data_IF_747930575872
#
_entry.id   IF_747930575872
#
_cell.length_a   1.000
_cell.length_b   1.000
_cell.length_c   1.000
_cell.angle_alpha   90.00
_cell.angle_beta   90.00
_cell.angle_gamma   90.00
#
_symmetry.space_group_name_H-M   'P 1'
#
loop_
_entity.id
_entity.type
_entity.pdbx_description
1 polymer ?
#
# COMPACT_ATOMS: atom_id res chain seq x y z
N UNK A 1 -9.72 4.82 -8.26
CA UNK A 1 -9.60 2.81 -7.47
C UNK A 1 -10.62 2.98 -7.00
N UNK A 2 -11.60 3.41 -6.06
CA UNK A 2 -13.24 3.29 -6.05
C UNK A 2 -13.81 2.91 -6.61
N UNK A 3 -13.91 3.48 -8.52
CA UNK A 3 -14.79 2.91 -8.66
C UNK A 3 -14.36 1.41 -9.47
N UNK A 4 -13.08 0.47 -9.17
CA UNK A 4 -12.92 -0.22 -9.44
C UNK A 4 -13.41 -1.19 -8.51
N UNK A 5 -13.01 -0.97 -6.94
CA UNK A 5 -13.25 -1.94 -5.95
C UNK A 5 -14.64 -1.84 -5.87
N UNK A 6 -15.75 -0.80 -6.34
CA UNK A 6 -17.06 -0.89 -6.39
C UNK A 6 -17.57 -2.23 -7.55
N UNK A 7 -16.47 -2.15 -8.71
CA UNK A 7 -17.31 -3.11 -9.62
C UNK A 7 -16.98 -4.76 -9.58
N UNK A 8 -15.49 -4.92 -8.41
CA UNK A 8 -15.62 -5.59 -7.89
C UNK A 8 -16.63 -6.55 -6.79
N UNK A 9 -16.83 -5.83 -5.85
CA UNK A 9 -18.03 -5.85 -5.11
C UNK A 9 -19.23 -6.23 -5.56
N UNK A 10 -19.54 -5.74 -6.69
CA UNK A 10 -20.82 -6.11 -7.40
C UNK A 10 -20.82 -6.96 -7.90
N UNK A 11 -19.95 -7.96 -8.82
CA UNK A 11 -19.36 -8.69 -9.50
C UNK A 11 -19.43 -10.05 -7.86
N UNK A 12 -19.08 -9.72 -6.90
CA UNK A 12 -19.17 -10.94 -5.63
C UNK A 12 -18.32 -11.70 -5.89
N UNK A 13 -18.83 -12.99 -5.90
CA UNK A 13 -18.03 -14.13 -6.14
C UNK A 13 -17.84 -14.38 -7.74
N UNK A 14 -17.97 -13.40 -8.67
CA UNK A 14 -17.87 -13.71 -9.72
C UNK A 14 -16.90 -13.05 -10.58
N UNK A 15 -16.03 -12.18 -9.58
CA UNK A 15 -14.94 -11.20 -10.20
C UNK A 15 -13.84 -12.03 -10.60
N UNK A 16 -13.80 -12.99 -10.94
CA UNK A 16 -12.68 -13.69 -11.57
C UNK A 16 -12.74 -13.35 -13.35
N UNK A 17 -14.39 -12.53 -13.93
CA UNK A 17 -14.82 -12.72 -14.85
C UNK A 17 -14.88 -11.51 -15.10
N UNK A 18 -14.58 -10.48 -14.33
CA UNK A 18 -14.22 -9.07 -14.57
C UNK A 18 -12.56 -8.88 -14.64
N UNK A 19 -11.75 -9.89 -14.09
CA UNK A 19 -10.40 -9.78 -13.78
C UNK A 19 -9.15 -9.01 -15.35
N UNK A 20 -9.86 -9.67 -16.36
CA UNK A 20 -9.68 -8.93 -17.53
C UNK A 20 -9.62 -7.02 -17.76
N UNK A 21 -10.98 -6.76 -17.60
CA UNK A 21 -11.30 -5.30 -17.11
C UNK A 21 -10.64 -4.44 -16.84
N UNK A 22 -10.55 -5.28 -15.19
CA UNK A 22 -9.88 -4.53 -14.11
C UNK A 22 -8.68 -4.56 -14.70
N UNK A 23 -7.40 -5.56 -15.45
CA UNK A 23 -6.27 -5.38 -15.63
C UNK A 23 -6.32 -4.39 -16.71
N UNK A 24 -7.27 -4.38 -17.58
CA UNK A 24 -6.55 -3.21 -18.32
C UNK A 24 -7.35 -1.96 -17.91
N UNK A 25 -7.86 -1.61 -17.43
CA UNK A 25 -8.13 -0.16 -17.05
C UNK A 25 -7.17 -0.13 -15.80
N UNK A 26 -6.40 -1.00 -15.17
CA UNK A 26 -4.85 -0.88 -14.76
C UNK A 26 -3.82 -0.35 -15.24
N UNK A 27 -3.91 -1.30 -16.77
CA UNK A 27 -2.58 -0.97 -17.48
C UNK A 27 -2.94 0.75 -18.21
N UNK A 28 -4.31 0.98 -18.50
CA UNK A 28 -4.20 2.22 -19.50
C UNK A 28 -4.66 3.50 -18.45
N UNK A 29 -4.64 3.77 -16.99
CA UNK A 29 -5.32 4.47 -16.30
C UNK A 29 -3.67 4.93 -15.55
N UNK A 30 -3.35 6.62 -15.93
CA UNK A 30 -2.47 7.31 -15.46
C UNK A 30 -2.50 7.20 -13.68
N UNK A 31 -0.81 6.40 -13.13
CA UNK A 31 -1.14 6.64 -11.95
C UNK A 31 -0.76 8.31 -11.01
N UNK A 32 -1.41 8.52 -10.25
CA UNK A 32 -0.78 9.58 -9.23
C UNK A 32 0.20 9.88 -8.72
N UNK A 33 1.27 8.74 -8.84
CA UNK A 33 2.63 8.79 -8.26
C UNK A 33 3.67 8.67 -9.48
N UNK A 34 3.10 8.15 -10.69
CA UNK A 34 4.21 8.27 -11.62
C UNK A 34 4.02 9.54 -12.88
N UNK A 35 2.73 10.07 -12.96
CA UNK A 35 1.65 10.36 -13.86
C UNK A 35 1.66 10.05 -15.20
N UNK A 36 1.82 8.51 -14.59
CA UNK A 36 1.84 7.67 -16.60
C UNK A 36 1.12 6.43 -16.46
N UNK A 37 0.97 5.87 -17.47
CA UNK A 37 0.14 4.44 -17.13
C UNK A 37 1.06 3.04 -17.46
N UNK A 38 0.69 2.54 -16.71
CA UNK A 38 1.77 1.53 -16.41
C UNK A 38 1.95 0.35 -18.06
N UNK A 39 1.17 0.73 -18.80
CA UNK A 39 1.09 0.30 -20.49
C UNK A 39 2.39 0.95 -21.36
N UNK A 40 1.99 2.66 -20.84
CA UNK A 40 3.37 3.52 -21.60
C UNK A 40 4.59 2.93 -21.25
N UNK A 41 4.66 2.92 -19.53
CA UNK A 41 5.94 2.81 -19.13
C UNK A 41 6.84 1.27 -19.69
N UNK A 42 5.76 0.01 -19.71
CA UNK A 42 6.23 -0.93 -20.58
C UNK A 42 6.70 -0.89 -21.91
N UNK A 43 6.15 -0.41 -22.44
CA UNK A 43 5.96 -0.19 -24.16
C UNK A 43 6.03 0.40 -24.98
N UNK A 44 6.48 1.66 -24.34
CA UNK A 44 6.39 2.96 -24.55
C UNK A 44 5.66 4.31 -25.49
N UNK A 45 4.47 3.47 -25.47
CA UNK A 45 3.34 3.99 -26.04
C UNK A 45 2.21 3.52 -25.23
N UNK A 46 0.90 4.81 -25.56
CA UNK A 46 -0.80 4.60 -24.97
C UNK A 46 -1.31 3.38 -26.08
N UNK A 47 -1.39 2.61 -24.86
CA UNK A 47 -3.13 1.44 -25.58
C UNK A 47 -4.03 2.17 -25.76
N UNK A 48 -4.47 1.89 -26.56
CA UNK A 48 -6.35 2.03 -26.96
C UNK A 48 -7.37 1.76 -26.29
N UNK A 49 -7.89 2.90 -25.52
CA UNK A 49 -9.17 2.44 -24.19
C UNK A 49 -10.21 1.55 -25.17
N UNK A 50 -10.61 0.72 -23.96
CA UNK A 50 -11.57 -0.41 -24.83
C UNK A 50 -13.21 0.71 -25.03
N UNK A 51 -13.31 2.43 -24.85
CA UNK A 51 -13.97 3.02 -25.12
C UNK A 51 -13.63 3.71 -26.70
N UNK A 52 -12.60 3.30 -26.94
CA UNK A 52 -11.69 3.95 -28.11
C UNK A 52 -12.37 2.72 -29.36
N UNK A 53 -12.47 1.27 -28.92
CA UNK A 53 -13.28 0.63 -30.10
C UNK A 53 -14.67 0.35 -30.10
N UNK A 54 -15.39 0.97 -29.11
CA UNK A 54 -17.29 1.36 -29.39
C UNK A 54 -16.87 2.48 -29.98
N UNK A 55 -16.54 3.56 -29.96
CA UNK A 55 -16.62 5.01 -30.10
C UNK A 55 -15.32 5.39 -31.23
N UNK A 56 -14.91 5.30 -32.21
CA UNK A 56 -13.69 5.59 -33.11
C UNK A 56 -13.43 6.96 -32.07
N UNK A 57 -12.01 6.82 -31.84
CA UNK A 57 -11.52 8.40 -31.29
C UNK A 57 -10.67 8.99 -31.92
N UNK A 58 -10.36 10.13 -32.62
CA UNK A 58 -9.60 10.57 -33.03
C UNK A 58 -8.88 9.99 -33.52
N UNK A 59 -7.78 9.62 -32.79
CA UNK A 59 -6.91 8.75 -33.66
C UNK A 59 -6.51 7.08 -34.18
N UNK A 60 -8.28 6.93 -34.22
CA UNK A 60 -9.25 5.79 -34.74
C UNK A 60 -9.26 6.68 -36.26
N UNK A 61 -10.13 7.55 -36.49
CA UNK A 61 -10.47 8.18 -37.17
C UNK A 61 -9.50 9.12 -38.26
N UNK A 62 -8.42 9.65 -37.75
CA UNK A 62 -7.03 9.91 -38.45
C UNK A 62 -6.08 9.65 -38.32
N UNK A 63 -6.23 8.05 -38.71
CA UNK A 63 -5.05 6.87 -38.48
C UNK A 63 -4.59 7.45 -40.34
N UNK A 64 -2.86 7.36 -39.86
CA UNK A 64 -2.12 7.34 -41.29
C UNK A 64 -1.04 6.41 -40.95
N UNK A 65 -1.09 5.22 -42.06
CA UNK A 65 0.26 4.28 -41.36
C UNK A 65 1.43 4.82 -41.40
N UNK A 66 1.75 6.05 -42.39
CA UNK A 66 3.58 6.55 -41.86
C UNK A 66 3.40 7.29 -41.07
N UNK A 67 2.69 8.16 -40.60
CA UNK A 67 2.86 9.30 -39.76
C UNK A 67 2.64 7.94 -38.17
N UNK A 68 1.87 7.15 -38.38
CA UNK A 68 1.92 6.24 -36.95
C UNK A 68 3.05 5.83 -36.52
N UNK A 69 3.76 5.10 -37.63
CA UNK A 69 5.75 4.72 -37.60
C UNK A 69 6.33 5.80 -37.64
N UNK A 70 6.05 7.01 -37.84
CA UNK A 70 6.97 8.09 -37.56
C UNK A 70 6.96 8.30 -35.92
N UNK A 71 5.35 8.59 -35.61
CA UNK A 71 5.43 9.15 -34.15
C UNK A 71 5.55 7.47 -33.10
N UNK A 72 5.53 6.31 -33.78
CA UNK A 72 5.99 5.33 -32.81
C UNK A 72 7.47 5.15 -32.76
N UNK A 73 8.66 5.98 -33.22
CA UNK A 73 9.90 5.88 -33.68
C UNK A 73 10.68 6.79 -32.12
N UNK A 74 9.40 7.85 -32.49
CA UNK A 74 9.68 9.15 -31.84
C UNK A 74 9.10 8.57 -30.25
N UNK A 75 8.16 8.04 -29.96
CA UNK A 75 7.78 7.25 -28.74
C UNK A 75 9.03 6.33 -28.29
N UNK A 76 9.52 5.48 -28.85
CA UNK A 76 10.52 5.02 -28.63
C UNK A 76 11.53 5.40 -28.24
N UNK A 77 11.87 6.66 -29.10
CA UNK A 77 13.23 7.34 -28.87
C UNK A 77 13.46 8.00 -26.95
N UNK A 78 11.98 8.37 -26.85
CA UNK A 78 11.40 8.79 -25.55
C UNK A 78 11.43 8.30 -24.58
N UNK A 79 11.36 7.02 -24.08
CA UNK A 79 10.96 6.10 -23.91
C UNK A 79 11.44 6.39 -22.41
N UNK A 80 12.66 6.05 -22.61
CA UNK A 80 13.54 5.73 -21.34
C UNK A 80 13.58 7.74 -20.13
N UNK A 81 13.53 8.68 -21.09
CA UNK A 81 13.20 9.59 -21.02
C UNK A 81 11.81 9.92 -20.17
N UNK A 82 10.72 9.42 -20.37
CA UNK A 82 9.29 9.14 -19.91
C UNK A 82 9.47 8.17 -18.44
N UNK A 83 10.72 7.53 -18.27
CA UNK A 83 10.30 6.29 -17.49
C UNK A 83 11.47 6.39 -16.32
N UNK A 84 12.33 8.15 -16.37
CA UNK A 84 13.35 8.30 -15.64
C UNK A 84 12.49 10.01 -15.13
N UNK A 85 11.59 10.09 -16.19
CA UNK A 85 10.40 11.47 -15.24
C UNK A 85 9.34 10.55 -14.32
N UNK A 86 9.06 9.49 -15.10
CA UNK A 86 8.46 8.65 -14.04
C UNK A 86 8.63 8.42 -12.96
N UNK A 87 9.92 8.38 -12.54
CA UNK A 87 11.06 7.71 -11.38
C UNK A 87 11.08 8.79 -10.01
N UNK A 88 11.13 9.70 -11.10
CA UNK A 88 11.41 10.79 -10.17
C UNK A 88 10.00 11.48 -9.45
N UNK A 89 9.18 11.71 -10.07
CA UNK A 89 7.59 11.75 -9.78
C UNK A 89 7.01 10.62 -8.61
N UNK A 90 7.55 9.16 -9.01
CA UNK A 90 7.22 8.16 -7.86
C UNK A 90 8.37 8.48 -6.62
N UNK A 91 9.37 8.83 -6.39
CA UNK A 91 9.99 8.73 -5.67
C UNK A 91 9.68 9.93 -4.67
N UNK A 92 8.94 11.26 -5.63
CA UNK A 92 8.89 12.87 -4.80
C UNK A 92 7.09 12.38 -4.19
N UNK A 93 6.69 11.37 -4.72
CA UNK A 93 5.38 11.22 -4.01
C UNK A 93 5.87 10.18 -3.18
N UNK A 94 6.30 9.26 -2.83
CA UNK A 94 7.14 8.16 -1.83
C UNK A 94 7.06 9.34 -0.60
N UNK A 95 7.91 10.05 -1.11
CA UNK A 95 8.73 11.14 0.17
C UNK A 95 7.36 11.80 0.74
N UNK A 96 6.92 12.30 -0.26
CA UNK A 96 5.75 13.25 0.32
C UNK A 96 4.49 12.13 1.15
N UNK A 97 4.23 10.93 0.97
CA UNK A 97 3.81 9.89 1.59
C UNK A 97 3.89 9.87 2.89
N UNK A 98 5.49 9.74 2.71
CA UNK A 98 6.18 9.27 4.16
C UNK A 98 5.79 10.18 5.30
N UNK A 99 6.71 11.27 4.72
CA UNK A 99 6.53 12.76 5.55
C UNK A 99 5.07 13.10 6.41
N UNK A 100 4.02 13.09 5.56
CA UNK A 100 2.61 12.96 6.10
C UNK A 100 2.26 11.78 6.51
N UNK A 101 2.42 10.51 6.53
CA UNK A 101 2.55 9.73 7.74
C UNK A 101 3.16 9.77 9.02
N UNK A 102 4.22 10.15 8.58
CA UNK A 102 5.25 10.35 9.59
C UNK A 102 5.09 11.56 10.75
N UNK A 103 4.56 12.67 9.74
CA UNK A 103 3.99 13.71 10.54
C UNK A 103 2.61 13.62 11.35
N UNK A 104 2.19 12.68 11.22
CA UNK A 104 1.03 11.88 12.01
C UNK A 104 1.07 10.79 12.73
N UNK A 105 2.29 10.32 13.11
CA UNK A 105 2.50 9.21 14.36
C UNK A 105 2.82 9.78 15.49
N UNK A 106 2.12 9.22 16.37
CA UNK A 106 2.54 9.96 17.71
C UNK A 106 3.72 8.46 18.48
N UNK A 107 5.04 9.48 18.55
CA UNK A 107 5.80 8.29 19.35
C UNK A 107 5.45 7.70 20.04
N UNK A 108 5.46 6.53 20.84
CA UNK A 108 4.85 5.97 21.94
C UNK A 108 6.77 4.54 22.21
N UNK A 109 6.91 5.19 23.16
CA UNK A 109 8.60 4.60 23.74
C UNK A 109 8.22 4.60 25.39
N UNK A 110 8.97 2.97 25.55
CA UNK A 110 8.22 2.48 26.79
C UNK A 110 10.52 2.12 27.11
N UNK A 111 10.50 2.74 28.45
CA UNK A 111 11.63 2.37 28.80
C UNK A 111 12.00 0.93 29.72
N UNK A 112 12.83 0.14 30.01
CA UNK A 112 13.26 -0.95 30.71
C UNK A 112 12.20 -0.70 32.38
N UNK A 113 11.68 -1.47 32.66
CA UNK A 113 10.69 -0.90 34.10
C UNK A 113 9.34 -0.50 34.04
N UNK A 114 9.22 0.01 32.60
CA UNK A 114 7.66 0.80 32.46
C UNK A 114 6.95 -0.17 32.49
N UNK A 115 5.94 -0.37 33.07
CA UNK A 115 4.59 -1.15 33.51
C UNK A 115 3.84 -0.90 32.18
N UNK A 116 3.39 -1.87 31.52
CA UNK A 116 2.90 -2.07 30.07
C UNK A 116 1.41 -2.72 30.40
N UNK A 117 0.31 -2.58 29.32
CA UNK A 117 -0.64 -4.14 29.31
C UNK A 117 -0.57 -4.41 27.70
N UNK A 118 -0.42 -5.60 27.46
CA UNK A 118 -0.19 -6.39 25.87
C UNK A 118 -1.25 -6.76 25.32
N UNK A 119 -1.92 -6.48 24.06
CA UNK A 119 -3.01 -6.23 23.57
C UNK A 119 -3.41 -7.67 23.30
N UNK A 120 -4.41 -8.29 23.91
CA UNK A 120 -5.00 -9.99 23.77
C UNK A 120 -4.57 -10.10 22.09
N UNK A 121 -5.63 -9.43 21.63
CA UNK A 121 -5.46 -10.32 19.92
C UNK A 121 -4.30 -10.82 19.23
N UNK A 122 -2.96 -9.92 19.80
CA UNK A 122 -1.41 -10.15 19.60
C UNK A 122 -1.00 -11.31 19.88
N UNK A 123 -1.45 -12.13 21.10
CA UNK A 123 -0.97 -12.99 21.82
C UNK A 123 -1.67 -14.24 21.48
N UNK A 124 -2.96 -14.03 21.81
CA UNK A 124 -4.06 -14.83 21.22
C UNK A 124 -5.07 -14.52 20.53
N UNK A 125 -4.85 -14.53 19.10
CA UNK A 125 -5.44 -14.27 18.34
C UNK A 125 -7.13 -14.75 17.81
N UNK A 126 -6.82 -16.39 17.95
CA UNK A 126 -7.99 -17.66 17.95
C UNK A 126 -8.65 -17.30 19.69
N UNK A 127 -8.45 -17.08 20.41
CA UNK A 127 -8.81 -16.64 21.99
C UNK A 127 -10.04 -15.75 22.04
N UNK A 128 -10.21 -15.06 21.42
CA UNK A 128 -10.85 -13.51 21.61
C UNK A 128 -12.54 -13.77 21.43
N UNK A 129 -13.02 -13.10 22.12
CA UNK A 129 -14.73 -13.15 21.99
C UNK A 129 -15.38 -11.57 22.32
N UNK A 130 -16.71 -11.50 22.33
CA UNK A 130 -17.11 -10.50 22.43
C UNK A 130 -16.47 -9.47 23.69
N UNK A 131 -16.97 -10.50 24.99
CA UNK A 131 -16.79 -9.96 26.30
C UNK A 131 -15.31 -10.31 26.91
N UNK A 132 -14.69 -11.33 25.79
CA UNK A 132 -12.86 -10.62 26.54
C UNK A 132 -12.35 -9.74 26.42
N UNK A 133 -11.21 -9.76 27.75
CA UNK A 133 -10.83 -8.40 27.81
C UNK A 133 -9.26 -7.94 26.55
N UNK A 134 -9.71 -6.93 25.99
CA UNK A 134 -8.60 -6.60 25.19
C UNK A 134 -7.39 -6.86 24.98
N UNK A 135 -7.16 -6.33 26.69
CA UNK A 135 -5.84 -5.84 27.11
C UNK A 135 -5.33 -7.10 28.08
N UNK A 136 -3.79 -7.67 28.43
CA UNK A 136 -3.45 -8.75 29.35
C UNK A 136 -2.05 -8.01 30.34
N UNK A 137 -1.98 -8.17 31.68
CA UNK A 137 -1.24 -7.86 31.84
C UNK A 137 -1.58 -7.02 33.49
N UNK A 138 -0.95 -6.67 34.11
CA UNK A 138 0.41 -5.69 33.96
C UNK A 138 1.88 -6.42 33.34
N UNK A 139 2.57 -6.12 32.40
CA UNK A 139 3.66 -6.84 32.23
C UNK A 139 4.82 -5.65 32.27
N UNK A 140 6.13 -5.83 32.49
CA UNK A 140 7.27 -5.11 32.79
C UNK A 140 8.05 -5.09 31.32
N UNK A 141 8.25 -3.78 31.08
CA UNK A 141 9.40 -4.13 29.98
C UNK A 141 10.51 -4.17 30.59
N UNK A 142 11.05 -5.47 30.12
CA UNK A 142 12.74 -5.95 30.19
C UNK A 142 14.08 -5.69 29.53
N UNK A 143 13.81 -5.51 28.38
CA UNK A 143 14.34 -5.18 27.54
C UNK A 143 13.65 -3.89 26.08
N UNK A 144 14.62 -3.30 25.60
CA UNK A 144 14.48 -2.67 24.42
C UNK A 144 15.13 -3.03 23.33
N UNK A 145 14.57 -3.79 22.71
CA UNK A 145 15.39 -4.28 21.27
C UNK A 145 15.91 -3.86 20.22
N UNK A 146 14.87 -3.11 19.78
CA UNK A 146 15.18 -2.01 19.24
C UNK A 146 14.14 -0.90 19.03
N UNK A 147 13.90 0.39 18.67
CA UNK A 147 12.89 1.25 18.74
C UNK A 147 11.61 0.59 18.22
N UNK A 148 10.57 0.66 19.34
CA UNK A 148 9.41 0.22 18.90
C UNK A 148 9.24 -1.31 19.16
N UNK A 149 10.03 -2.43 19.68
CA UNK A 149 10.15 -3.84 20.01
C UNK A 149 11.14 -3.78 21.14
N UNK A 150 10.01 -4.53 22.09
CA UNK A 150 10.23 -4.79 23.26
C UNK A 150 10.60 -6.06 24.22
N UNK A 151 11.20 -6.37 24.69
CA UNK A 151 10.73 -7.74 25.53
C UNK A 151 10.53 -7.32 27.01
N UNK A 152 9.35 -8.51 27.61
CA UNK A 152 8.43 -7.95 28.52
C UNK A 152 8.88 -8.82 29.50
N UNK A 153 8.32 -8.81 30.68
CA UNK A 153 8.41 -10.11 31.73
C UNK A 153 7.56 -9.76 32.80
N UNK A 154 7.10 -10.71 33.54
CA UNK A 154 5.76 -11.17 34.03
C UNK A 154 5.96 -10.05 35.47
N UNK A 155 5.46 -9.44 36.61
CA UNK A 155 5.91 -9.05 37.65
C UNK A 155 5.96 -10.09 38.74
N UNK A 156 6.06 -11.60 38.64
CA UNK A 156 6.29 -12.24 39.37
C UNK A 156 8.34 -12.88 38.88
N UNK A 157 8.59 -11.84 37.87
CA UNK A 157 10.05 -12.00 37.17
C UNK A 157 10.16 -13.19 36.02
N UNK A 158 8.94 -13.98 35.65
CA UNK A 158 8.93 -14.94 34.60
C UNK A 158 8.96 -13.98 33.38
N UNK A 159 10.12 -14.70 32.53
CA UNK A 159 10.25 -14.03 31.34
C UNK A 159 9.13 -13.79 30.09
N UNK A 160 8.52 -13.10 29.61
CA UNK A 160 7.49 -13.48 28.22
C UNK A 160 8.19 -13.68 27.27
N UNK A 161 7.30 -14.76 26.54
CA UNK A 161 8.30 -15.13 25.29
C UNK A 161 7.89 -14.42 24.22
N UNK A 162 8.64 -14.53 23.18
CA UNK A 162 8.81 -13.63 21.88
C UNK A 162 9.04 -11.47 21.96
N UNK A 163 9.47 -11.21 21.17
CA UNK A 163 9.31 -9.17 20.98
C UNK A 163 8.03 -9.08 20.83
N UNK A 164 7.49 -7.79 21.71
CA UNK A 164 6.52 -7.25 21.13
C UNK A 164 6.72 -6.17 20.54
N UNK A 165 5.67 -5.33 19.33
CA UNK A 165 6.31 -4.27 18.86
C UNK A 165 5.15 -3.13 19.64
N UNK A 166 5.52 -2.13 19.81
CA UNK A 166 4.72 -1.17 20.19
C UNK A 166 3.15 -1.05 20.41
N UNK A 167 3.23 -0.93 19.10
CA UNK A 167 1.55 -1.09 18.40
C UNK A 167 0.74 -2.10 19.54
N UNK A 168 1.47 -3.11 19.88
CA UNK A 168 0.53 -3.92 21.04
C UNK A 168 0.34 -3.58 21.77
N UNK A 169 1.39 -2.21 22.43
CA UNK A 169 1.22 -2.29 23.98
C UNK A 169 0.82 -1.20 24.30
N UNK A 170 0.59 -0.94 25.54
CA UNK A 170 0.14 0.40 26.13
C UNK A 170 0.47 0.64 27.58
N UNK A 171 0.89 1.94 28.07
CA UNK A 171 1.43 2.43 29.63
C UNK A 171 0.27 2.04 30.35
N UNK A 172 1.15 1.10 30.98
CA UNK A 172 0.20 0.97 32.52
C UNK A 172 0.68 2.39 33.82
N UNK A 173 -0.36 2.55 34.21
CA UNK A 173 -0.09 3.83 35.43
C UNK A 173 -0.38 2.99 36.84
N UNK A 174 0.01 2.53 37.36
CA UNK A 174 0.37 2.25 38.73
C UNK A 174 -0.85 3.53 39.55
#
# INVERSE_FOLDING_TARGET
MEGLKKKLQAAGGSWVDELPNILWCYRTTPRRATGETPFALCYGFEAKAPTEVAIPSRRVEQYEPDANEESMKIDLHLVDERREQAYVRAENYRRQVKSYYDAKVRSREFQVGNYVLRRREASQPTEGGKLALKYEGPYIVSAVVKPGTYKLKRPNGSNVPRTWNVHHLVKFYQ
#
